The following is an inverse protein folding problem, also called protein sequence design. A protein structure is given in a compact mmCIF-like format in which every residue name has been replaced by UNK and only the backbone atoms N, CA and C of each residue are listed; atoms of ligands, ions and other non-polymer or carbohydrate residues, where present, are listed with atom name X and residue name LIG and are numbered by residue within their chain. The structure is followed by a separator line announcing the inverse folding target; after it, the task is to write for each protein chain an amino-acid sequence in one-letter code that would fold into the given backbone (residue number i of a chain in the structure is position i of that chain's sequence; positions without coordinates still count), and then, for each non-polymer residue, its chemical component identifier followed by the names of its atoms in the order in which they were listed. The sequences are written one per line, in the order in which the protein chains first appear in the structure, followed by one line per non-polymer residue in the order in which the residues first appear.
data_IF_612292695281
#
_entry.id   IF_612292695281
#
_cell.length_a   1.000
_cell.length_b   1.000
_cell.length_c   1.000
_cell.angle_alpha   90.00
_cell.angle_beta   90.00
_cell.angle_gamma   90.00
#
_symmetry.space_group_name_H-M   'P 1'
#
loop_
_entity.id
_entity.type
_entity.pdbx_description
1 polymer ?
#
# COMPACT_ATOMS: atom_id res chain seq x y z
N UNK A 1 -45.55 -1.73 -10.28
CA UNK A 1 -44.79 -2.09 -9.90
C UNK A 1 -42.85 -2.47 -10.30
N UNK A 2 -42.82 -2.60 -11.21
CA UNK A 2 -41.85 -2.61 -12.29
C UNK A 2 -40.71 -0.93 -12.42
N UNK A 3 -41.42 -0.73 -13.10
CA UNK A 3 -40.93 0.65 -12.97
C UNK A 3 -40.04 1.54 -11.48
N UNK A 4 -40.91 0.90 -10.20
CA UNK A 4 -39.99 1.73 -9.37
C UNK A 4 -39.30 0.61 -8.89
N UNK A 5 -39.10 -0.68 -9.29
CA UNK A 5 -38.31 -1.36 -8.42
C UNK A 5 -37.06 -1.21 -9.76
N UNK A 6 -36.70 -0.38 -10.63
CA UNK A 6 -35.81 -0.12 -11.55
C UNK A 6 -35.77 1.24 -11.18
N UNK A 7 -36.06 1.94 -10.35
CA UNK A 7 -35.51 3.28 -9.57
C UNK A 7 -34.99 2.84 -8.82
N UNK A 8 -35.21 1.64 -7.69
CA UNK A 8 -34.77 1.56 -6.88
C UNK A 8 -33.48 1.18 -6.62
N UNK A 9 -33.69 -0.42 -7.93
CA UNK A 9 -32.14 -1.08 -8.03
C UNK A 9 -30.79 0.14 -8.78
N UNK A 10 -31.38 1.53 -9.06
CA UNK A 10 -30.23 2.08 -9.91
C UNK A 10 -29.50 2.94 -8.49
N UNK A 11 -30.54 3.23 -8.00
CA UNK A 11 -30.17 4.44 -6.52
C UNK A 11 -29.39 2.98 -5.87
N UNK A 12 -29.56 1.95 -5.35
CA UNK A 12 -28.34 1.00 -4.99
C UNK A 12 -27.26 0.79 -5.44
N UNK A 13 -27.57 0.54 -6.80
CA UNK A 13 -25.73 0.61 -6.98
C UNK A 13 -25.09 1.69 -7.33
N UNK A 14 -25.92 2.87 -7.32
CA UNK A 14 -24.87 4.43 -7.53
C UNK A 14 -24.35 4.54 -5.97
N UNK A 15 -25.38 3.74 -4.90
CA UNK A 15 -25.14 4.04 -3.26
C UNK A 15 -23.88 3.08 -3.37
N UNK A 16 -23.88 1.66 -3.52
CA UNK A 16 -22.81 0.60 -3.58
C UNK A 16 -21.60 1.22 -4.35
N UNK A 17 -21.40 2.01 -5.49
CA UNK A 17 -20.35 2.69 -6.21
C UNK A 17 -19.70 3.65 -5.11
N UNK A 18 -20.53 4.48 -4.58
CA UNK A 18 -20.02 5.35 -3.65
C UNK A 18 -19.44 4.80 -2.49
N UNK A 19 -19.98 3.64 -1.94
CA UNK A 19 -18.93 3.15 -1.16
C UNK A 19 -18.03 2.77 -1.46
N UNK A 20 -18.21 1.31 -2.34
CA UNK A 20 -16.92 0.99 -2.65
C UNK A 20 -15.52 2.04 -3.17
N UNK A 21 -15.84 2.80 -3.68
CA UNK A 21 -15.13 4.16 -4.19
C UNK A 21 -14.47 4.78 -2.68
N UNK A 22 -15.28 5.02 -2.18
CA UNK A 22 -14.81 6.03 -0.94
C UNK A 22 -13.94 4.82 0.46
N UNK A 23 -14.74 3.48 -0.15
CA UNK A 23 -13.52 2.42 1.10
C UNK A 23 -12.03 2.27 0.15
N UNK A 24 -12.06 2.38 -1.18
CA UNK A 24 -10.38 1.97 -1.60
C UNK A 24 -9.74 3.05 -1.74
N UNK A 25 -10.32 4.40 -1.76
CA UNK A 25 -9.83 5.56 -2.06
C UNK A 25 -9.99 6.67 -1.65
N UNK A 26 -10.41 6.54 -0.26
CA UNK A 26 -11.35 7.92 0.45
C UNK A 26 -12.17 8.29 0.07
N UNK A 27 -12.00 9.45 -1.27
CA UNK A 27 -12.27 10.37 -1.68
C UNK A 27 -13.07 9.63 -3.14
N UNK A 28 -12.85 8.67 -3.86
CA UNK A 28 -13.79 8.42 -5.34
C UNK A 28 -14.96 8.29 -4.92
N UNK A 29 -16.06 8.42 -3.85
CA UNK A 29 -17.27 8.40 -3.78
C UNK A 29 -17.98 10.09 -3.87
N UNK A 30 -17.14 10.87 -3.57
CA UNK A 30 -17.41 12.32 -3.17
C UNK A 30 -16.50 12.41 -4.87
N UNK A 31 -15.77 12.15 -5.87
CA UNK A 31 -15.32 12.41 -6.87
C UNK A 31 -16.41 12.13 -7.70
N UNK A 32 -17.36 10.57 -7.22
CA UNK A 32 -18.18 9.89 -8.33
C UNK A 32 -19.50 11.26 -8.22
N UNK A 33 -19.57 11.72 -7.08
CA UNK A 33 -20.72 12.42 -6.96
C UNK A 33 -20.41 13.89 -8.24
N UNK A 34 -19.40 14.25 -7.82
CA UNK A 34 -19.36 15.43 -8.82
C UNK A 34 -18.95 15.21 -10.26
N UNK A 35 -18.32 13.91 -10.94
CA UNK A 35 -18.53 13.32 -12.21
C UNK A 35 -19.74 13.75 -12.80
N UNK A 36 -20.73 12.93 -11.66
CA UNK A 36 -22.21 12.60 -11.96
C UNK A 36 -22.77 14.46 -12.56
N UNK A 37 -22.57 14.97 -12.02
CA UNK A 37 -22.52 16.80 -12.41
C UNK A 37 -22.58 17.03 -14.08
N UNK A 38 -21.74 16.50 -14.88
CA UNK A 38 -21.21 16.64 -16.01
C UNK A 38 -21.80 15.44 -16.82
N UNK A 39 -22.72 14.32 -16.29
CA UNK A 39 -23.46 13.72 -17.46
C UNK A 39 -24.57 14.43 -18.23
N UNK A 40 -25.05 15.40 -17.83
CA UNK A 40 -26.09 15.95 -18.57
C UNK A 40 -25.46 17.06 -19.72
N UNK A 41 -24.32 17.66 -19.99
CA UNK A 41 -23.30 18.17 -20.67
C UNK A 41 -22.86 17.24 -21.96
N UNK A 42 -22.90 15.95 -21.19
CA UNK A 42 -22.39 14.82 -22.06
C UNK A 42 -23.36 13.97 -23.03
N UNK A 43 -24.18 14.08 -22.38
CA UNK A 43 -25.58 13.79 -23.10
C UNK A 43 -26.27 14.44 -24.27
N UNK A 44 -25.78 15.75 -23.84
CA UNK A 44 -25.99 16.93 -25.13
C UNK A 44 -24.83 17.04 -26.26
N UNK A 45 -24.05 16.38 -25.59
CA UNK A 45 -22.58 16.57 -27.11
C UNK A 45 -22.44 15.29 -27.29
N UNK A 46 -22.73 14.32 -26.40
CA UNK A 46 -22.18 13.09 -27.16
C UNK A 46 -23.14 12.65 -27.97
N UNK A 47 -23.50 12.94 -29.26
CA UNK A 47 -24.59 12.40 -30.08
C UNK A 47 -25.09 10.58 -29.98
N UNK A 48 -24.22 9.76 -30.41
CA UNK A 48 -24.03 8.20 -30.28
C UNK A 48 -24.19 7.91 -28.80
N UNK A 49 -25.35 7.22 -28.96
CA UNK A 49 -25.83 6.43 -27.05
C UNK A 49 -25.03 5.88 -26.89
N UNK A 50 -24.51 4.92 -27.69
CA UNK A 50 -23.30 3.43 -27.33
C UNK A 50 -22.29 4.04 -27.25
N UNK A 51 -21.48 5.61 -26.89
CA UNK A 51 -20.33 6.24 -26.96
C UNK A 51 -20.36 7.35 -25.44
N UNK A 52 -21.89 7.26 -24.75
CA UNK A 52 -22.13 8.09 -23.49
C UNK A 52 -21.32 7.13 -22.28
N UNK A 53 -21.84 6.28 -22.30
CA UNK A 53 -21.28 5.53 -21.03
C UNK A 53 -19.10 5.78 -21.33
N UNK A 54 -18.72 5.33 -22.13
CA UNK A 54 -17.56 5.68 -22.16
C UNK A 54 -16.92 7.22 -22.03
N UNK A 55 -17.79 8.72 -22.69
CA UNK A 55 -17.50 9.42 -22.20
C UNK A 55 -17.64 9.81 -20.63
N UNK A 56 -18.73 9.15 -19.98
CA UNK A 56 -19.00 9.55 -18.37
C UNK A 56 -17.56 8.92 -17.52
N UNK A 57 -17.09 7.48 -18.13
CA UNK A 57 -16.08 7.12 -17.22
C UNK A 57 -14.80 7.91 -17.62
N UNK A 58 -14.79 8.61 -18.87
CA UNK A 58 -13.76 9.15 -19.19
C UNK A 58 -13.60 10.37 -18.46
N UNK A 59 -14.89 10.78 -18.34
CA UNK A 59 -14.73 12.44 -17.51
C UNK A 59 -14.70 12.42 -15.52
N UNK A 60 -15.13 10.85 -15.28
CA UNK A 60 -14.90 10.79 -14.08
C UNK A 60 -13.23 10.18 -13.66
N UNK A 61 -12.38 9.72 -14.68
CA UNK A 61 -11.37 8.94 -14.89
C UNK A 61 -10.65 10.55 -14.75
N UNK A 62 -11.02 11.54 -15.04
CA UNK A 62 -10.16 13.04 -15.44
C UNK A 62 -10.19 13.69 -14.40
N UNK A 63 -11.90 13.89 -14.10
CA UNK A 63 -11.69 14.92 -12.63
C UNK A 63 -10.74 13.85 -11.58
N UNK A 64 -11.41 12.32 -11.53
CA UNK A 64 -10.48 11.87 -10.40
C UNK A 64 -9.03 12.12 -10.26
N UNK A 65 -8.17 11.91 -11.53
CA UNK A 65 -6.60 11.89 -11.90
C UNK A 65 -6.47 13.73 -11.38
N UNK A 66 -6.86 14.55 -12.19
CA UNK A 66 -7.08 15.81 -11.73
C UNK A 66 -7.19 16.15 -10.13
N UNK A 67 -7.99 15.74 -9.49
CA UNK A 67 -8.08 15.80 -8.06
C UNK A 67 -6.75 14.95 -7.37
N UNK A 68 -6.66 13.78 -7.64
CA UNK A 68 -5.47 12.63 -6.98
C UNK A 68 -4.48 13.82 -6.76
N UNK A 69 -4.06 14.13 -8.19
CA UNK A 69 -2.69 14.71 -8.31
C UNK A 69 -2.68 15.54 -8.23
N UNK A 70 -3.41 16.94 -8.58
CA UNK A 70 -3.43 18.21 -7.98
C UNK A 70 -3.73 18.60 -6.97
N UNK A 71 -4.93 18.34 -6.34
CA UNK A 71 -5.96 18.92 -5.44
C UNK A 71 -5.64 18.43 -4.11
N UNK A 72 -5.76 17.32 -4.14
CA UNK A 72 -5.79 16.60 -2.64
C UNK A 72 -4.67 16.62 -2.09
N UNK A 73 -3.13 16.54 -2.99
CA UNK A 73 -1.98 16.61 -1.99
C UNK A 73 -2.10 18.14 -0.93
N UNK A 74 -2.40 19.64 -1.45
CA UNK A 74 -2.70 20.74 -1.11
C UNK A 74 -3.93 20.69 -0.14
N UNK A 75 -4.68 20.13 -0.19
CA UNK A 75 -6.28 19.42 0.60
C UNK A 75 -5.65 18.83 1.64
N UNK A 76 -4.15 17.87 1.60
CA UNK A 76 -4.02 17.22 3.05
C UNK A 76 -3.44 17.77 3.73
N UNK A 77 -2.53 18.60 3.38
CA UNK A 77 -2.04 19.42 4.50
C UNK A 77 -2.54 19.97 5.88
N UNK A 78 -3.66 20.50 5.73
CA UNK A 78 -4.07 20.99 6.95
C UNK A 78 -4.31 20.07 8.11
N UNK A 79 -4.71 18.67 7.61
CA UNK A 79 -5.17 17.56 7.91
C UNK A 79 -3.89 16.89 8.52
N UNK A 80 -2.38 17.09 8.50
CA UNK A 80 -1.26 17.33 8.74
C UNK A 80 -1.09 15.81 8.03
N UNK A 81 -1.17 15.39 6.91
CA UNK A 81 -1.08 14.66 5.64
C UNK A 81 -0.16 14.94 4.59
N UNK A 82 1.34 14.76 4.14
CA UNK A 82 1.38 14.99 3.17
C UNK A 82 1.69 13.63 2.14
N UNK A 83 1.54 13.63 0.98
CA UNK A 83 1.81 12.59 0.11
C UNK A 83 3.26 12.03 -0.16
N UNK A 84 4.16 10.80 -0.13
CA UNK A 84 4.80 10.63 -0.60
C UNK A 84 5.47 10.98 -2.54
N UNK A 85 6.67 10.29 -2.34
CA UNK A 85 7.14 10.72 -3.92
C UNK A 85 6.43 9.61 -5.22
N UNK A 86 5.63 9.63 -5.87
CA UNK A 86 4.77 9.06 -6.74
C UNK A 86 6.07 8.27 -7.62
N UNK A 87 7.52 9.36 -8.07
CA UNK A 87 8.40 8.79 -8.88
C UNK A 87 9.71 8.58 -7.84
N UNK A 88 10.62 7.68 -8.01
CA UNK A 88 11.67 7.37 -7.17
C UNK A 88 12.61 9.60 -7.05
N UNK A 89 12.46 9.58 -5.61
CA UNK A 89 13.09 10.61 -5.12
C UNK A 89 13.93 10.43 -3.73
N UNK A 90 15.53 10.91 -4.33
CA UNK A 90 16.25 10.42 -2.75
C UNK A 90 16.04 8.86 -2.68
N UNK A 91 15.99 7.80 -3.64
CA UNK A 91 15.90 6.54 -3.63
C UNK A 91 15.22 5.97 -2.94
N UNK A 92 13.93 6.90 -2.48
CA UNK A 92 11.98 6.55 -2.11
C UNK A 92 11.25 6.40 -3.44
N UNK A 93 10.59 5.52 -3.70
CA UNK A 93 9.93 5.28 -4.56
C UNK A 93 8.64 4.24 -4.43
N UNK A 94 7.25 4.57 -4.85
CA UNK A 94 6.27 3.28 -4.79
C UNK A 94 6.46 2.07 -5.08
N UNK A 95 6.20 0.80 -4.36
CA UNK A 95 6.71 -0.45 -5.28
C UNK A 95 6.01 -0.38 -6.92
N UNK A 96 4.62 -0.18 -6.35
CA UNK A 96 3.28 0.21 -7.49
C UNK A 96 2.40 0.99 -7.56
N UNK A 97 2.17 2.22 -8.74
CA UNK A 97 1.66 3.31 -8.61
C UNK A 97 0.39 3.05 -8.24
N UNK A 98 -0.06 1.94 -8.14
CA UNK A 98 -1.65 1.19 -7.70
C UNK A 98 -1.45 2.33 -6.19
N UNK A 99 -1.26 2.32 -5.33
CA UNK A 99 -0.68 2.48 -4.13
C UNK A 99 -0.81 4.31 -4.35
N UNK A 100 -0.22 4.65 -5.19
CA UNK A 100 -0.76 6.10 -5.66
C UNK A 100 -1.93 6.75 -5.86
N UNK A 101 -2.71 5.88 -7.07
CA UNK A 101 -3.54 6.41 -7.67
C UNK A 101 -5.17 5.87 -6.79
N UNK A 102 -4.88 4.87 -5.78
CA UNK A 102 -5.65 4.84 -4.49
C UNK A 102 -5.50 5.63 -3.23
N UNK A 103 -4.22 6.90 -4.00
CA UNK A 103 -4.61 8.06 -1.98
C UNK A 103 -3.94 6.47 -1.18
N UNK A 104 -3.33 5.90 -0.69
CA UNK A 104 -2.88 5.36 0.19
C UNK A 104 -1.20 5.56 0.34
N UNK A 105 -1.06 6.82 -0.31
CA UNK A 105 0.71 7.22 -0.06
C UNK A 105 0.62 8.38 0.73
N UNK A 106 -0.30 8.34 2.05
CA UNK A 106 -0.13 9.76 2.83
C UNK A 106 0.06 9.32 4.02
N UNK A 107 1.35 10.11 4.66
CA UNK A 107 1.70 10.03 5.55
C UNK A 107 1.82 11.58 6.97
N UNK A 108 2.33 11.61 7.70
CA UNK A 108 2.53 12.42 8.27
C UNK A 108 3.86 13.62 7.89
N UNK A 109 4.27 14.07 8.32
CA UNK A 109 5.70 15.11 7.79
C UNK A 109 6.58 14.61 7.86
N UNK A 110 6.63 13.67 9.16
CA UNK A 110 7.78 13.56 10.23
C UNK A 110 8.35 11.83 9.28
N UNK A 111 7.15 11.23 8.89
CA UNK A 111 7.20 9.87 8.75
C UNK A 111 7.57 9.90 7.43
N UNK A 112 7.42 10.98 6.25
CA UNK A 112 8.08 11.50 5.25
C UNK A 112 9.22 11.93 5.12
N UNK A 113 9.79 12.38 6.04
CA UNK A 113 11.20 12.67 6.17
C UNK A 113 11.77 11.87 6.43
N UNK A 114 11.42 10.67 7.57
CA UNK A 114 11.68 9.37 8.22
C UNK A 114 11.80 8.67 6.78
N UNK A 115 11.21 8.12 6.10
CA UNK A 115 11.50 7.52 4.59
C UNK A 115 12.16 7.79 3.80
N UNK A 116 12.41 9.30 3.44
CA UNK A 116 13.62 9.82 2.42
C UNK A 116 14.94 9.56 3.16
N UNK A 117 15.26 9.82 4.69
CA UNK A 117 16.36 9.89 4.97
C UNK A 117 16.82 8.38 4.73
N UNK A 118 15.57 7.51 5.57
CA UNK A 118 16.20 6.03 5.52
C UNK A 118 16.82 5.79 3.80
N UNK A 119 15.74 5.93 2.81
CA UNK A 119 15.99 5.48 1.34
C UNK A 119 17.42 6.09 1.01
N UNK A 120 17.64 7.50 1.51
CA UNK A 120 19.07 8.01 0.89
C UNK A 120 20.15 7.33 1.47
N UNK A 121 20.08 6.99 3.01
CA UNK A 121 21.17 6.26 4.22
C UNK A 121 21.40 5.32 3.29
N UNK A 122 20.13 4.69 2.75
CA UNK A 122 20.18 3.22 2.31
C UNK A 122 21.11 3.16 1.08
N UNK A 123 20.53 4.07 0.06
CA UNK A 123 21.47 4.48 -1.33
C UNK A 123 22.39 4.85 -1.29
N UNK A 124 23.59 5.30 0.24
CA UNK A 124 24.64 5.49 0.31
C UNK A 124 25.60 4.36 0.99
N UNK A 125 25.05 3.55 1.32
CA UNK A 125 25.87 2.56 1.96
C UNK A 125 25.34 1.21 0.85
N UNK A 126 24.22 1.30 0.32
CA UNK A 126 24.22 0.17 -1.15
C UNK A 126 23.69 0.98 -2.45
N UNK A 127 24.86 1.66 -3.25
CA UNK A 127 24.27 2.85 -4.53
C UNK A 127 23.30 2.19 -4.99
N UNK A 128 22.44 2.94 -5.92
CA UNK A 128 21.55 2.53 -6.99
C UNK A 128 20.59 1.57 -6.21
N UNK A 129 20.54 1.49 -4.55
CA UNK A 129 19.14 0.64 -4.00
C UNK A 129 18.12 2.00 -3.88
N UNK A 130 16.85 1.35 -4.49
CA UNK A 130 15.78 1.64 -4.03
C UNK A 130 14.91 1.12 -3.09
N UNK A 131 14.55 1.96 -1.91
CA UNK A 131 13.81 1.52 -0.87
C UNK A 131 12.00 1.54 -1.84
N UNK A 132 11.15 0.98 -1.76
CA UNK A 132 9.73 0.79 -1.96
C UNK A 132 9.26 0.60 -1.00
N UNK A 133 8.23 1.79 -1.24
CA UNK A 133 7.07 1.71 -0.24
C UNK A 133 5.80 1.23 -0.78
N UNK A 134 5.00 0.74 0.39
CA UNK A 134 3.58 0.31 0.19
C UNK A 134 2.62 1.03 0.92
N UNK A 135 1.45 0.66 1.44
CA UNK A 135 0.39 1.45 2.22
C UNK A 135 1.09 2.42 3.56
N UNK A 136 0.77 3.30 3.23
CA UNK A 136 1.00 4.59 4.19
C UNK A 136 -0.02 5.03 5.37
N UNK A 137 -1.24 5.31 4.45
CA UNK A 137 -2.39 5.92 4.82
C UNK A 137 -3.11 6.84 3.85
N UNK A 138 -3.83 7.21 4.49
CA UNK A 138 -4.98 8.22 3.62
C UNK A 138 -5.40 9.84 3.70
N UNK A 139 -5.40 10.64 2.91
CA UNK A 139 -4.95 12.25 2.64
C UNK A 139 -6.13 12.89 3.87
N UNK A 140 -7.16 12.35 4.55
CA UNK A 140 -7.69 12.77 5.22
C UNK A 140 -8.17 12.18 6.74
N UNK A 141 -8.14 13.21 7.95
CA UNK A 141 -8.54 12.29 9.01
C UNK A 141 -8.16 11.78 9.49
N UNK A 142 -8.48 11.18 10.65
CA UNK A 142 -7.68 9.97 11.60
C UNK A 142 -9.00 8.67 11.42
N UNK A 143 -8.61 7.52 11.64
CA UNK A 143 -9.49 6.53 12.15
C UNK A 143 -10.30 6.30 10.94
N UNK A 144 -10.22 6.34 9.62
CA UNK A 144 -10.58 6.48 8.46
C UNK A 144 -10.17 5.15 8.69
N UNK A 145 -10.94 3.60 7.87
CA UNK A 145 -11.06 2.35 8.03
C UNK A 145 -9.84 2.01 6.35
N UNK A 146 -8.85 1.54 6.26
CA UNK A 146 -7.92 1.63 5.28
C UNK A 146 -8.02 -0.04 5.65
N UNK A 147 -8.38 -0.99 4.28
CA UNK A 147 -8.66 -2.32 4.13
C UNK A 147 -7.71 -2.82 3.68
N UNK A 148 -7.17 -3.88 3.90
CA UNK A 148 -7.16 -4.62 5.05
C UNK A 148 -6.23 -3.84 6.01
N UNK A 149 -5.29 -3.01 5.68
CA UNK A 149 -4.21 -1.95 6.72
C UNK A 149 -4.78 -1.23 7.92
N UNK A 150 -6.31 -1.59 8.72
CA UNK A 150 -6.69 -1.45 9.47
C UNK A 150 -5.60 0.24 10.48
N UNK A 151 -4.39 -0.33 10.76
CA UNK A 151 -3.52 0.28 11.59
C UNK A 151 -3.19 1.72 10.79
N UNK A 152 -3.21 2.13 9.69
CA UNK A 152 -3.01 3.27 8.82
C UNK A 152 -3.89 3.90 8.52
N UNK A 153 -4.38 4.10 9.78
CA UNK A 153 -5.15 5.43 9.99
C UNK A 153 -5.18 6.64 10.84
N UNK A 154 -3.97 6.71 11.04
CA UNK A 154 -3.11 7.84 11.16
C UNK A 154 -2.03 8.68 10.72
N UNK A 155 -1.61 8.27 9.77
CA UNK A 155 -0.20 7.88 8.91
C UNK A 155 0.97 8.23 9.52
N UNK A 156 0.85 7.45 10.89
CA UNK A 156 2.07 7.06 11.63
C UNK A 156 2.87 6.15 11.08
N UNK A 157 1.77 5.25 10.14
CA UNK A 157 2.44 3.88 9.94
C UNK A 157 3.03 3.51 8.42
N UNK A 158 4.11 2.82 7.77
CA UNK A 158 4.58 2.99 6.45
C UNK A 158 5.02 1.47 6.44
N UNK A 159 4.40 1.07 5.36
CA UNK A 159 4.66 -0.20 5.27
C UNK A 159 5.58 -0.31 3.86
N UNK A 160 7.06 -1.16 3.83
CA UNK A 160 8.35 -1.01 2.90
C UNK A 160 8.19 -2.54 2.48
N UNK A 161 8.63 -2.82 1.04
CA UNK A 161 8.74 -3.81 0.46
C UNK A 161 10.13 -4.19 0.80
N UNK A 162 10.77 -5.37 1.11
CA UNK A 162 11.63 -6.31 0.79
C UNK A 162 12.52 -6.23 -0.05
N UNK A 163 13.62 -6.31 -0.17
CA UNK A 163 14.55 -5.92 -1.07
C UNK A 163 14.99 -7.59 -1.76
N UNK A 164 15.36 -7.41 -3.23
CA UNK A 164 15.34 -8.96 -3.42
C UNK A 164 16.30 -8.69 -4.37
N UNK A 165 16.85 -9.99 -4.92
CA UNK A 165 17.90 -10.60 -6.10
C UNK A 165 17.32 -10.70 -7.09
N UNK A 166 17.29 -10.05 -8.40
CA UNK A 166 16.42 -11.01 -9.79
C UNK A 166 17.20 -12.05 -10.27
N UNK A 167 16.91 -13.02 -10.14
CA UNK A 167 17.32 -14.50 -10.07
C UNK A 167 17.95 -14.61 -11.64
N UNK A 168 17.58 -14.38 -12.62
CA UNK A 168 18.06 -14.26 -13.86
C UNK A 168 19.10 -13.35 -14.16
N UNK A 169 19.37 -12.31 -13.64
CA UNK A 169 20.50 -11.27 -13.63
C UNK A 169 21.57 -11.19 -12.87
N UNK A 170 21.02 -11.84 -11.51
CA UNK A 170 21.89 -11.84 -10.29
C UNK A 170 21.90 -10.24 -10.05
N UNK A 171 21.28 -9.70 -10.42
CA UNK A 171 21.12 -8.22 -10.13
C UNK A 171 20.22 -8.02 -8.70
N UNK A 172 20.16 -6.62 -8.12
CA UNK A 172 19.25 -6.15 -7.07
C UNK A 172 18.43 -5.62 -8.33
N UNK A 173 16.75 -5.81 -7.65
CA UNK A 173 15.74 -5.31 -7.76
C UNK A 173 15.56 -4.74 -7.39
N UNK A 174 14.53 -3.94 -8.53
CA UNK A 174 13.76 -2.61 -7.70
C UNK A 174 12.17 -2.79 -7.13
N UNK A 175 11.82 -4.57 -8.09
CA UNK A 175 10.54 -4.67 -7.89
C UNK A 175 10.59 -6.01 -7.00
N UNK A 176 9.24 -6.75 -6.35
CA UNK A 176 9.10 -7.92 -5.53
C UNK A 176 8.08 -8.82 -6.13
N UNK A 177 8.29 -9.87 -5.81
CA UNK A 177 7.46 -11.13 -5.93
C UNK A 177 6.18 -10.59 -6.39
N UNK A 178 5.72 -9.74 -5.44
CA UNK A 178 3.89 -9.73 -5.54
C UNK A 178 3.44 -8.40 -6.52
N UNK A 179 2.31 -9.04 -7.39
CA UNK A 179 2.02 -8.08 -8.13
C UNK A 179 1.51 -6.97 -7.48
N UNK A 180 0.73 -6.83 -6.56
CA UNK A 180 0.13 -6.28 -5.20
C UNK A 180 1.12 -5.35 -4.04
N UNK A 181 2.39 -5.59 -4.08
CA UNK A 181 3.10 -5.76 -2.87
C UNK A 181 2.94 -6.26 -1.80
N UNK A 182 1.70 -7.26 -1.46
CA UNK A 182 1.65 -8.06 -0.65
C UNK A 182 1.24 -9.45 -1.10
N UNK A 183 1.40 -10.40 0.38
CA UNK A 183 0.63 -12.00 -0.13
C UNK A 183 1.81 -12.72 -0.55
N UNK A 184 2.92 -12.72 -0.62
CA UNK A 184 4.28 -13.61 -1.30
C UNK A 184 5.26 -13.76 -0.15
N UNK A 185 5.02 -14.44 0.70
CA UNK A 185 5.94 -14.44 1.73
C UNK A 185 6.93 -15.26 1.35
N UNK A 186 8.09 -14.71 2.23
CA UNK A 186 9.56 -14.92 2.71
C UNK A 186 9.57 -16.09 3.90
N UNK A 187 8.78 -17.43 3.51
CA UNK A 187 8.33 -18.48 4.53
C UNK A 187 9.80 -18.89 5.04
N UNK A 188 9.85 -19.56 6.44
CA UNK A 188 10.66 -20.04 6.99
C UNK A 188 11.62 -21.07 6.32
N UNK A 189 12.50 -20.93 6.93
CA UNK A 189 13.73 -22.04 6.74
C UNK A 189 13.54 -23.30 7.46
N UNK A 190 14.02 -24.91 7.16
CA UNK A 190 14.07 -25.50 7.51
C UNK A 190 14.81 -25.24 9.43
N UNK A 191 14.24 -25.60 10.72
CA UNK A 191 15.21 -25.04 11.72
C UNK A 191 14.43 -23.40 12.31
N UNK A 192 14.26 -22.94 11.70
CA UNK A 192 13.83 -21.31 11.62
C UNK A 192 12.11 -21.90 12.40
N UNK A 193 12.05 -20.87 13.43
CA UNK A 193 10.60 -20.57 14.04
C UNK A 193 9.16 -20.64 12.81
N UNK A 194 8.49 -21.35 13.19
CA UNK A 194 7.23 -21.22 12.30
C UNK A 194 5.89 -20.69 12.79
N UNK A 195 6.32 -19.26 12.82
CA UNK A 195 5.35 -19.00 13.38
C UNK A 195 3.72 -18.57 12.58
N UNK A 196 3.48 -18.48 11.39
CA UNK A 196 2.61 -19.27 10.68
C UNK A 196 2.02 -20.29 10.78
N UNK A 197 2.67 -21.71 10.92
CA UNK A 197 1.99 -22.66 11.59
C UNK A 197 1.32 -22.75 13.02
N UNK A 198 2.49 -22.22 13.90
CA UNK A 198 1.72 -21.90 15.11
C UNK A 198 0.21 -21.52 15.09
N UNK A 199 0.61 -19.94 14.83
CA UNK A 199 -0.57 -19.21 14.42
C UNK A 199 -2.42 -20.07 13.71
N UNK A 200 -1.60 -21.05 12.86
CA UNK A 200 -2.61 -21.90 12.29
C UNK A 200 -3.18 -22.88 13.28
N UNK A 201 -2.29 -23.38 13.75
CA UNK A 201 -2.41 -24.23 15.13
C UNK A 201 -3.51 -24.20 15.96
N UNK A 202 -3.17 -22.44 16.45
CA UNK A 202 -4.26 -22.36 17.47
C UNK A 202 -5.14 -21.21 17.05
N UNK A 203 -5.71 -21.59 15.59
CA UNK A 203 -7.02 -21.30 14.97
C UNK A 203 -7.12 -20.10 14.15
N UNK A 204 -5.63 -19.35 13.53
CA UNK A 204 -6.13 -17.61 13.40
C UNK A 204 -5.82 -18.13 11.88
N UNK A 205 -7.09 -18.74 11.24
CA UNK A 205 -7.20 -18.80 10.01
C UNK A 205 -6.51 -17.42 8.88
N UNK A 206 -6.98 -16.45 8.95
CA UNK A 206 -6.65 -14.83 8.99
C UNK A 206 -5.49 -14.85 8.51
N UNK A 207 -4.80 -14.83 9.46
CA UNK A 207 -3.11 -14.99 9.23
C UNK A 207 -2.73 -15.47 7.84
N UNK A 208 -2.37 -16.33 6.90
CA UNK A 208 -1.89 -16.50 5.77
C UNK A 208 -3.33 -16.43 4.85
N UNK A 209 -4.11 -15.36 4.64
CA UNK A 209 -4.99 -15.30 3.99
C UNK A 209 -4.74 -14.57 2.54
N UNK A 210 -3.89 -13.81 2.61
CA UNK A 210 -3.32 -13.03 1.68
C UNK A 210 -2.64 -14.26 0.75
N UNK A 211 -1.56 -14.79 1.47
CA UNK A 211 -0.96 -15.41 1.02
C UNK A 211 -1.87 -16.59 0.10
N UNK A 212 -3.20 -17.35 0.66
CA UNK A 212 -3.82 -18.14 -0.51
C UNK A 212 -4.50 -17.24 -1.63
N UNK A 213 -4.39 -16.10 -1.66
CA UNK A 213 -5.14 -15.61 -2.65
C UNK A 213 -4.29 -15.01 -3.46
N UNK A 214 -3.22 -13.89 -3.29
CA UNK A 214 -1.50 -13.50 -4.44
C UNK A 214 -1.27 -14.72 -4.95
N UNK A 215 -1.25 -13.94 -6.42
CA UNK A 215 -0.40 -14.78 -7.16
C UNK A 215 0.60 -15.04 -6.53
N UNK A 216 1.31 -16.56 -6.62
CA UNK A 216 2.41 -17.28 -6.03
C UNK A 216 3.63 -17.32 -7.44
N UNK A 217 3.15 -16.96 -8.26
CA UNK A 217 4.11 -17.69 -9.59
C UNK A 217 5.53 -17.10 -10.08
N UNK A 218 5.26 -15.61 -9.63
CA UNK A 218 6.21 -14.88 -9.75
C UNK A 218 7.84 -15.00 -8.29
N UNK A 219 7.56 -15.62 -7.23
CA UNK A 219 8.41 -16.07 -6.50
C UNK A 219 9.35 -16.29 -7.25
N UNK A 220 9.33 -17.38 -7.80
CA UNK A 220 10.37 -18.15 -8.25
C UNK A 220 11.72 -17.31 -8.92
N UNK A 221 11.41 -16.09 -9.64
CA UNK A 221 12.38 -15.04 -10.07
C UNK A 221 13.00 -14.26 -9.29
N UNK A 222 12.59 -14.29 -7.77
CA UNK A 222 13.22 -13.56 -6.97
C UNK A 222 13.81 -14.21 -6.07
N UNK A 223 15.04 -13.44 -5.29
CA UNK A 223 15.81 -14.12 -4.50
C UNK A 223 15.89 -13.09 -2.89
N UNK A 224 15.01 -13.22 -1.99
CA UNK A 224 15.33 -12.12 -0.67
C UNK A 224 16.84 -11.84 -0.71
N UNK A 225 17.26 -10.83 -0.38
CA UNK A 225 18.72 -9.98 -0.36
C UNK A 225 18.83 -10.28 0.95
N UNK A 226 19.71 -10.89 2.13
CA UNK A 226 19.49 -10.94 3.45
C UNK A 226 20.47 -9.87 3.07
N UNK A 227 21.27 -9.47 2.68
CA UNK A 227 22.45 -8.61 2.94
C UNK A 227 22.01 -7.21 2.96
N UNK A 228 21.59 -6.65 1.82
CA UNK A 228 20.96 -5.44 1.79
C UNK A 228 19.65 -5.16 2.57
N UNK A 229 19.09 -6.53 2.75
CA UNK A 229 17.94 -6.09 4.10
C UNK A 229 17.93 -5.93 5.20
N UNK A 230 19.38 -6.67 5.82
CA UNK A 230 19.77 -6.69 7.09
C UNK A 230 20.63 -5.30 7.54
N UNK A 231 20.91 -4.76 5.97
CA UNK A 231 21.80 -2.86 5.82
C UNK A 231 20.07 -1.85 6.01
N UNK A 232 19.09 -2.45 5.67
CA UNK A 232 17.77 -1.65 5.21
C UNK A 232 17.37 -1.19 6.91
N UNK A 233 17.23 -2.28 7.39
CA UNK A 233 16.91 -3.14 8.56
C UNK A 233 17.58 -2.26 9.76
N UNK A 234 18.95 -1.92 9.84
CA UNK A 234 19.58 -1.41 10.42
C UNK A 234 19.47 -0.27 10.67
N UNK A 235 19.57 0.86 9.21
CA UNK A 235 19.09 2.31 9.07
C UNK A 235 17.93 2.40 9.65
N UNK A 236 16.93 1.55 9.21
CA UNK A 236 15.01 1.87 9.75
C UNK A 236 15.55 1.76 11.59
N UNK A 237 16.06 0.69 12.30
CA UNK A 237 16.61 0.43 13.70
C UNK A 237 17.17 1.82 13.93
N UNK A 238 18.08 2.16 13.87
CA UNK A 238 18.54 3.44 14.68
C UNK A 238 18.28 4.59 14.32
N UNK A 239 16.72 4.88 13.19
CA UNK A 239 16.65 5.84 12.78
C UNK A 239 15.86 6.05 13.59
N UNK A 240 15.56 7.85 14.60
CA UNK A 240 15.53 8.13 15.72
C UNK A 240 14.16 8.23 16.00
N UNK A 241 13.58 8.33 14.86
CA UNK A 241 11.80 8.82 14.91
C UNK A 241 11.31 7.50 14.53
N UNK A 242 11.79 6.27 13.87
CA UNK A 242 10.97 5.18 14.33
C UNK A 242 10.77 4.29 15.45
N UNK A 243 10.14 4.31 15.80
CA UNK A 243 9.44 3.72 17.52
C UNK A 243 9.21 2.03 17.59
N UNK A 244 8.60 1.61 16.27
CA UNK A 244 8.28 0.10 16.27
C UNK A 244 8.40 -0.17 14.89
N UNK A 245 8.59 -1.54 14.87
CA UNK A 245 9.05 -2.57 13.65
C UNK A 245 8.39 -3.55 13.49
N UNK A 246 7.53 -4.20 12.51
CA UNK A 246 6.76 -5.06 12.46
C UNK A 246 7.82 -5.62 11.29
N UNK A 247 7.97 -7.29 11.56
CA UNK A 247 8.56 -8.31 10.81
C UNK A 247 8.45 -9.54 11.62
N UNK A 248 8.48 -11.01 10.69
CA UNK A 248 8.37 -12.28 11.18
C UNK A 248 9.37 -12.30 11.97
N UNK A 249 8.88 -12.69 13.05
CA UNK A 249 10.07 -13.82 14.52
C UNK A 249 11.55 -14.43 13.17
N UNK A 250 10.66 -15.23 12.17
CA UNK A 250 12.14 -16.10 11.70
C UNK A 250 12.82 -15.45 10.89
N UNK A 251 12.66 -13.88 10.70
CA UNK A 251 13.61 -12.86 9.77
C UNK A 251 13.94 -12.63 10.37
N UNK A 252 13.57 -12.18 11.72
CA UNK A 252 14.53 -11.25 12.80
C UNK A 252 15.59 -11.99 12.89
N UNK A 253 15.58 -13.28 13.66
CA UNK A 253 16.74 -14.57 13.54
C UNK A 253 17.72 -14.75 12.31
N UNK A 254 16.96 -15.16 11.58
CA UNK A 254 17.97 -14.91 9.82
C UNK A 254 18.42 -13.35 9.74
N UNK A 255 18.39 -12.65 10.38
CA UNK A 255 18.79 -11.54 9.62
C UNK A 255 19.57 -10.64 11.16
N UNK A 256 19.75 -11.56 11.73
CA UNK A 256 20.45 -11.10 13.31
C UNK A 256 20.14 -9.71 13.81
N UNK A 257 19.53 -9.44 13.83
CA UNK A 257 18.47 -8.27 14.30
C UNK A 257 18.44 -7.92 15.63
N UNK A 258 18.84 -7.33 16.36
CA UNK A 258 18.67 -6.90 18.07
C UNK A 258 18.44 -5.22 18.35
N UNK A 259 17.18 -5.63 18.36
CA UNK A 259 16.11 -3.81 19.05
C UNK A 259 14.86 -4.34 19.81
N UNK A 260 14.86 -3.46 20.38
CA UNK A 260 13.48 -3.64 21.50
C UNK A 260 12.32 -2.81 20.76
N UNK A 261 12.55 -1.66 19.33
CA UNK A 261 11.59 -1.41 18.71
C UNK A 261 11.34 -2.49 17.71
N UNK A 262 12.02 -3.56 17.55
CA UNK A 262 11.67 -4.95 16.82
C UNK A 262 10.09 -5.98 17.27
N UNK A 263 8.80 -6.42 17.15
CA UNK A 263 8.28 -6.68 17.53
C UNK A 263 7.29 -7.49 16.76
N UNK A 264 6.48 -8.56 17.39
CA UNK A 264 5.99 -9.57 16.45
C UNK A 264 4.73 -8.82 16.75
N UNK A 265 3.43 -8.88 15.25
CA UNK A 265 2.20 -8.12 16.12
C UNK A 265 1.19 -9.10 16.14
N UNK A 266 1.46 -10.28 16.62
CA UNK A 266 0.40 -11.42 17.14
C UNK A 266 -0.40 -11.88 15.75
N UNK A 267 -0.84 -13.18 16.53
CA UNK A 267 -1.59 -13.93 15.17
C UNK A 267 -2.96 -13.66 14.98
N UNK A 268 -3.63 -12.31 14.97
CA UNK A 268 -4.87 -11.50 15.20
C UNK A 268 -4.84 -10.94 13.84
N UNK A 269 -3.74 -10.39 13.32
CA UNK A 269 -3.38 -10.23 12.04
C UNK A 269 -2.99 -10.42 10.80
N UNK A 270 -2.66 -10.22 9.52
CA UNK A 270 -2.00 -10.95 8.42
C UNK A 270 -0.62 -11.11 8.94
N UNK A 271 0.15 -11.70 8.44
CA UNK A 271 1.63 -11.28 8.14
C UNK A 271 1.98 -11.30 8.08
N UNK A 272 3.58 -10.65 8.34
CA UNK A 272 4.51 -9.43 7.98
C UNK A 272 6.06 -9.92 7.63
N UNK A 273 5.90 -11.00 6.39
CA UNK A 273 7.52 -11.45 6.25
C UNK A 273 6.91 -11.42 4.04
N UNK A 274 5.93 -10.66 3.93
CA UNK A 274 5.71 -10.45 2.73
C UNK A 274 6.88 -8.83 2.68
N UNK A 275 6.79 -7.93 3.51
CA UNK A 275 6.90 -6.61 4.06
C UNK A 275 6.93 -6.22 5.50
N UNK A 276 8.24 -4.69 5.44
CA UNK A 276 8.35 -4.42 7.08
C UNK A 276 6.96 -3.17 7.07
N UNK A 277 6.53 -3.27 8.36
CA UNK A 277 6.11 -2.30 8.99
C UNK A 277 6.92 -1.64 9.80
N UNK A 278 6.87 -0.37 9.40
CA UNK A 278 7.33 0.83 10.43
C UNK A 278 6.49 1.56 11.03
N UNK A 279 6.68 2.46 12.27
CA UNK A 279 5.94 3.37 13.09
C UNK A 279 6.35 4.44 13.53
N UNK A 280 6.45 5.54 13.31
CA UNK A 280 6.66 6.66 14.38
C UNK A 280 6.09 6.23 16.14
#
# INVERSE_FOLDING_TARGET
MIRKSLGIARIVTHVLVFIVLTMLTQLGGVIYLISRRTHPLIMQKVTRPMLQPLAKIGAFLLIYLFSTLLIIPVLAKPFGRVPLPVFRKDGLQPLRLTTCLLNRHYVRPVMRHAALDIALKMNRFHPGTAVNYLDGGFPFFNSFPMLPHLSHNDGKKLDLAFLYIDKASGAPSDNAPSVIGYGVCETPRPGEINTAESCREQGYRWYNVLQQIAPQGNKQRYMFDSLRMRALMTVIIYHPAIHKIFIEPHLQTRLQLESDKIRFHGCYAVRHDDHIHIQL
#
